data_IF_337267237805
#
_entry.id   IF_337267237805
#
_cell.length_a   1.000
_cell.length_b   1.000
_cell.length_c   1.000
_cell.angle_alpha   90.00
_cell.angle_beta   90.00
_cell.angle_gamma   90.00
#
_symmetry.space_group_name_H-M   'P 1'
#
loop_
_entity.id
_entity.type
_entity.pdbx_description
1 polymer ?
#
# COMPACT_ATOMS: atom_id res chain seq x y z
N UNK A 1 4.54 20.19 -3.59
CA UNK A 1 4.79 18.49 -3.67
C UNK A 1 5.05 17.68 -5.03
N UNK A 2 5.94 16.35 -5.39
CA UNK A 2 5.57 15.83 -5.95
C UNK A 2 4.26 15.38 -6.50
N UNK A 3 4.00 15.44 -7.99
CA UNK A 3 2.45 14.99 -8.44
C UNK A 3 1.18 15.53 -7.64
N UNK A 4 1.12 16.89 -6.63
CA UNK A 4 0.27 17.70 -6.53
C UNK A 4 -0.10 17.95 -7.15
N UNK A 5 -1.78 18.38 -7.69
CA UNK A 5 -2.43 18.91 -8.53
C UNK A 5 -2.37 20.29 -8.04
N UNK A 6 -2.61 21.42 -9.28
CA UNK A 6 -2.04 22.75 -8.99
C UNK A 6 -2.69 23.36 -9.81
N UNK A 7 -3.27 24.59 -9.72
CA UNK A 7 -3.69 25.77 -10.11
C UNK A 7 -2.43 26.40 -10.63
N UNK A 8 -2.15 26.87 -12.47
CA UNK A 8 -1.32 27.72 -12.47
C UNK A 8 -1.90 28.87 -13.19
N UNK A 9 -1.08 30.09 -12.97
CA UNK A 9 -1.31 30.97 -13.97
C UNK A 9 -0.20 31.16 -15.06
N UNK A 10 -0.25 30.91 -16.08
CA UNK A 10 0.32 31.24 -17.10
C UNK A 10 1.20 32.25 -18.06
N UNK A 11 2.36 32.34 -18.23
CA UNK A 11 2.55 33.07 -19.47
C UNK A 11 3.70 32.94 -20.38
N UNK A 12 3.93 33.71 -21.34
CA UNK A 12 4.82 33.78 -22.49
C UNK A 12 5.97 33.98 -22.00
N UNK A 13 7.14 32.62 -22.54
CA UNK A 13 8.39 33.28 -22.17
C UNK A 13 9.03 34.56 -22.88
N UNK A 14 9.45 35.36 -22.74
CA UNK A 14 10.23 36.78 -23.27
C UNK A 14 11.13 35.97 -24.57
N UNK A 15 11.94 34.92 -23.83
CA UNK A 15 13.29 34.60 -25.20
C UNK A 15 12.75 33.39 -26.15
N UNK A 16 11.75 33.04 -25.69
CA UNK A 16 11.34 31.55 -26.08
C UNK A 16 9.69 31.56 -26.92
N UNK A 17 9.86 31.39 -28.09
CA UNK A 17 8.32 31.70 -28.27
C UNK A 17 7.40 30.14 -28.41
N UNK A 18 8.05 29.70 -28.09
CA UNK A 18 7.04 27.76 -27.99
C UNK A 18 7.00 27.57 -25.99
N UNK A 19 7.48 28.66 -25.27
CA UNK A 19 7.77 28.10 -23.80
C UNK A 19 6.64 29.08 -23.08
N UNK A 20 5.95 28.00 -22.51
CA UNK A 20 4.76 28.77 -21.63
C UNK A 20 5.24 28.17 -19.84
N UNK A 21 5.94 29.76 -19.32
CA UNK A 21 5.92 29.55 -18.08
C UNK A 21 4.99 29.39 -17.05
N UNK A 22 5.11 29.30 -15.53
CA UNK A 22 3.56 30.22 -14.97
C UNK A 22 4.09 29.97 -13.41
N UNK A 23 3.33 30.29 -12.94
CA UNK A 23 3.30 30.42 -11.54
C UNK A 23 2.46 29.70 -10.65
N UNK A 24 2.53 29.01 -9.98
CA UNK A 24 1.29 27.65 -8.92
C UNK A 24 1.05 28.91 -7.89
N UNK A 25 -0.52 28.91 -8.32
CA UNK A 25 -1.30 30.15 -7.23
C UNK A 25 -1.86 29.33 -6.48
N UNK A 26 -2.32 28.02 -6.51
CA UNK A 26 -2.92 27.32 -5.40
C UNK A 26 -3.29 25.95 -5.87
N UNK A 27 -2.96 25.45 -4.48
CA UNK A 27 -2.97 23.86 -4.52
C UNK A 27 -4.51 23.21 -4.49
N UNK A 28 -4.91 22.59 -5.63
CA UNK A 28 -6.26 22.00 -5.63
C UNK A 28 -6.07 20.68 -4.47
N UNK A 29 -5.41 19.52 -4.63
CA UNK A 29 -4.90 18.35 -3.62
C UNK A 29 -3.91 18.03 -4.04
N UNK A 30 -3.42 17.51 -2.04
CA UNK A 30 -2.06 17.19 -1.88
C UNK A 30 -1.92 15.81 -2.51
N UNK A 31 -1.06 15.37 -3.18
CA UNK A 31 -0.75 13.75 -3.57
C UNK A 31 -0.10 13.19 -2.33
N UNK A 32 0.60 13.69 -1.44
CA UNK A 32 1.02 12.55 -0.24
C UNK A 32 1.24 14.18 1.07
N UNK A 33 0.00 13.02 1.67
CA UNK A 33 0.69 13.86 3.31
C UNK A 33 1.65 12.88 4.37
N UNK A 34 1.37 12.18 3.92
CA UNK A 34 2.68 10.96 5.04
C UNK A 34 3.51 10.62 3.68
N UNK A 35 4.91 10.54 5.30
CA UNK A 35 6.41 10.07 4.23
C UNK A 35 6.86 9.42 5.19
N UNK A 36 8.09 8.88 4.66
CA UNK A 36 9.28 8.08 5.64
C UNK A 36 10.02 9.01 6.00
N UNK A 37 11.03 9.18 7.31
CA UNK A 37 11.76 9.58 6.77
C UNK A 37 12.74 9.42 8.64
N UNK A 38 14.29 9.77 8.70
CA UNK A 38 15.11 9.38 9.51
C UNK A 38 15.25 10.68 10.66
N UNK A 39 14.71 10.54 11.91
CA UNK A 39 15.11 11.49 12.69
C UNK A 39 16.60 11.84 12.70
N UNK A 40 16.79 12.93 12.44
CA UNK A 40 18.23 13.77 12.71
C UNK A 40 18.20 14.92 13.71
N UNK A 41 18.95 15.15 14.35
CA UNK A 41 19.33 15.95 15.26
C UNK A 41 20.00 17.48 15.27
N UNK A 42 19.49 18.53 14.89
CA UNK A 42 20.17 19.63 14.85
C UNK A 42 20.16 21.06 16.01
N UNK A 43 21.41 20.85 16.54
CA UNK A 43 22.00 21.17 17.82
C UNK A 43 20.32 20.84 19.00
N UNK A 44 19.49 21.76 19.92
CA UNK A 44 19.26 21.39 20.59
C UNK A 44 17.22 20.52 19.87
N UNK A 45 17.34 20.66 18.82
CA UNK A 45 16.07 20.58 18.03
C UNK A 45 16.32 18.86 17.75
N UNK A 46 15.17 18.53 17.37
CA UNK A 46 14.81 17.55 15.68
C UNK A 46 14.30 17.71 14.92
N UNK A 47 14.68 17.21 13.63
CA UNK A 47 14.37 17.21 12.45
C UNK A 47 14.40 16.13 11.95
N UNK A 48 13.73 15.54 10.35
CA UNK A 48 13.16 14.50 9.50
C UNK A 48 13.89 14.90 8.46
N UNK A 49 14.75 13.62 7.96
CA UNK A 49 15.22 13.71 6.10
C UNK A 49 14.41 12.96 5.85
N UNK A 50 13.81 13.31 5.02
CA UNK A 50 12.78 11.86 3.85
C UNK A 50 13.48 10.80 3.48
N UNK A 51 13.45 9.83 3.13
CA UNK A 51 13.59 9.04 2.68
C UNK A 51 13.53 8.93 1.26
N UNK A 52 12.86 9.55 0.90
CA UNK A 52 12.33 10.02 -0.62
C UNK A 52 13.07 10.84 -1.12
N UNK A 53 13.83 10.84 -2.19
CA UNK A 53 14.71 12.19 -2.77
C UNK A 53 13.55 12.88 -3.40
N UNK A 54 12.32 13.34 -3.56
CA UNK A 54 11.21 13.38 -4.28
C UNK A 54 10.82 14.83 -3.62
N UNK A 55 10.91 14.78 -2.00
CA UNK A 55 10.19 15.21 -0.86
C UNK A 55 11.26 16.29 -0.38
N UNK A 56 11.28 17.36 -0.30
CA UNK A 56 12.23 18.29 -0.37
C UNK A 56 11.66 19.38 0.86
N UNK A 57 12.62 19.96 1.96
CA UNK A 57 11.84 20.79 2.45
C UNK A 57 12.78 20.64 3.97
N UNK A 58 12.84 21.63 4.76
CA UNK A 58 13.03 21.53 6.23
C UNK A 58 11.99 21.33 7.08
N UNK A 59 11.58 20.42 7.93
CA UNK A 59 9.63 19.79 8.50
C UNK A 59 10.72 20.08 9.49
N UNK A 60 9.62 20.47 10.57
CA UNK A 60 10.29 20.69 12.16
C UNK A 60 8.15 19.89 12.99
N UNK A 61 8.98 19.13 13.91
CA UNK A 61 7.82 18.37 14.60
C UNK A 61 7.31 19.49 15.52
N UNK A 62 5.70 19.30 15.81
CA UNK A 62 4.83 19.52 16.87
C UNK A 62 5.08 19.36 18.31
N UNK A 63 5.90 18.26 18.20
CA UNK A 63 5.74 17.29 19.59
C UNK A 63 7.17 16.46 19.26
N UNK A 64 8.45 16.41 20.46
CA UNK A 64 9.48 15.79 20.35
C UNK A 64 9.75 14.96 21.21
N UNK A 65 8.83 14.34 22.41
CA UNK A 65 8.83 13.95 23.48
C UNK A 65 8.96 12.55 23.43
N UNK A 66 8.81 11.93 22.33
CA UNK A 66 9.26 10.79 21.82
C UNK A 66 10.22 10.29 20.90
N UNK A 67 11.05 11.61 19.89
CA UNK A 67 11.72 11.50 19.07
C UNK A 67 13.30 10.82 19.91
N UNK A 68 14.28 9.96 19.18
CA UNK A 68 15.12 9.92 19.44
C UNK A 68 16.09 9.94 18.02
N UNK A 69 17.43 10.50 17.83
CA UNK A 69 17.97 10.59 16.25
C UNK A 69 18.31 8.89 16.26
N UNK A 70 18.56 8.71 14.63
CA UNK A 70 18.31 7.70 14.06
C UNK A 70 17.07 6.77 13.77
N UNK A 71 15.93 7.19 14.58
CA UNK A 71 14.80 6.52 14.45
C UNK A 71 14.42 6.79 13.32
N UNK A 72 13.92 5.57 12.46
CA UNK A 72 13.08 6.33 11.22
C UNK A 72 11.79 6.11 11.46
N UNK A 73 10.89 6.78 10.67
CA UNK A 73 9.68 7.31 11.34
C UNK A 73 8.78 7.36 10.36
N UNK A 74 7.19 6.88 10.35
CA UNK A 74 6.10 7.91 9.40
C UNK A 74 5.63 9.23 9.83
N UNK A 75 5.83 10.26 9.43
CA UNK A 75 5.32 11.41 9.74
C UNK A 75 4.15 11.68 8.75
N UNK A 76 3.45 12.82 9.62
CA UNK A 76 2.04 13.27 8.84
C UNK A 76 2.47 14.63 8.47
N UNK A 77 1.97 15.47 7.63
CA UNK A 77 2.71 16.73 7.08
C UNK A 77 1.38 17.71 7.50
N UNK A 78 1.00 18.09 8.70
CA UNK A 78 -0.10 19.18 9.08
C UNK A 78 -0.10 20.45 8.80
N UNK A 79 1.21 21.17 8.43
CA UNK A 79 1.13 22.49 8.37
C UNK A 79 2.39 22.49 6.87
N UNK A 80 1.52 22.82 6.01
CA UNK A 80 2.08 23.62 4.98
C UNK A 80 2.88 25.02 5.29
N UNK A 81 4.48 25.19 4.31
CA UNK A 81 4.72 26.54 4.51
C UNK A 81 6.36 26.48 4.02
N UNK A 82 7.39 27.79 4.25
CA UNK A 82 8.52 27.60 4.88
C UNK A 82 8.87 26.41 5.28
N UNK A 83 8.56 26.08 6.80
CA UNK A 83 9.30 24.91 7.33
C UNK A 83 8.02 24.55 8.10
N UNK A 84 7.78 23.62 7.12
CA UNK A 84 6.43 22.43 6.99
C UNK A 84 6.41 21.92 8.27
N UNK A 85 5.18 22.10 9.42
CA UNK A 85 5.01 21.13 10.73
C UNK A 85 4.77 19.73 10.50
N UNK A 86 5.66 18.48 11.19
CA UNK A 86 4.47 17.50 10.84
C UNK A 86 4.47 16.61 12.13
N UNK A 87 3.86 16.10 12.50
CA UNK A 87 3.14 14.81 13.20
C UNK A 87 3.54 13.56 13.16
N UNK A 88 4.31 12.99 14.23
CA UNK A 88 4.78 11.69 14.31
C UNK A 88 3.47 10.54 14.57
N UNK A 89 3.71 10.21 13.52
CA UNK A 89 2.64 8.81 13.48
C UNK A 89 3.19 7.14 13.90
N UNK A 90 4.02 6.95 13.60
CA UNK A 90 4.46 6.11 13.97
C UNK A 90 6.24 5.67 13.56
N UNK A 91 7.15 4.77 14.94
CA UNK A 91 8.40 4.62 14.58
C UNK A 91 8.25 3.20 14.02
N UNK A 92 8.72 3.04 12.62
CA UNK A 92 8.96 1.78 12.41
C UNK A 92 10.67 1.20 12.53
N UNK A 93 11.53 1.95 12.99
CA UNK A 93 12.52 1.03 14.06
C UNK A 93 13.67 2.18 13.99
N UNK A 94 14.90 1.53 13.91
CA UNK A 94 16.13 2.11 14.36
C UNK A 94 17.16 2.53 12.95
N UNK A 95 17.72 3.30 12.31
CA UNK A 95 18.60 3.50 11.07
C UNK A 95 19.77 1.90 11.62
N UNK A 96 20.09 1.08 10.55
CA UNK A 96 20.65 -0.31 10.16
C UNK A 96 20.14 -1.51 10.37
N UNK A 97 18.80 -1.60 10.70
CA UNK A 97 17.89 -3.03 10.81
C UNK A 97 17.79 -3.08 9.66
N UNK A 98 17.57 -4.44 8.94
CA UNK A 98 17.43 -5.24 7.23
C UNK A 98 15.74 -5.39 6.92
N UNK A 99 15.04 -4.73 8.28
CA UNK A 99 13.39 -5.07 8.35
C UNK A 99 12.75 -3.67 7.64
N UNK A 100 13.41 -2.89 7.76
CA UNK A 100 13.34 -1.59 7.52
C UNK A 100 13.17 -1.10 6.29
N UNK A 101 14.05 -1.43 5.41
CA UNK A 101 14.53 -1.32 3.87
C UNK A 101 12.84 -1.56 3.36
N UNK A 102 11.90 -3.02 3.37
CA UNK A 102 10.95 -3.45 2.93
C UNK A 102 9.53 -2.32 3.98
N UNK A 103 9.46 -2.36 4.94
CA UNK A 103 8.26 -1.28 6.00
C UNK A 103 8.74 0.12 5.10
N UNK A 104 9.63 0.74 4.58
CA UNK A 104 10.26 2.22 3.95
C UNK A 104 9.75 2.65 2.79
N UNK A 105 9.91 1.19 2.06
CA UNK A 105 9.56 0.77 0.74
C UNK A 105 8.07 0.51 0.59
N UNK A 106 7.04 -0.13 1.46
CA UNK A 106 5.82 -0.17 1.12
C UNK A 106 4.90 1.52 1.79
N UNK A 107 5.27 2.06 2.90
CA UNK A 107 5.10 3.36 3.50
C UNK A 107 5.29 4.10 2.23
N UNK A 108 6.50 4.61 1.69
CA UNK A 108 6.89 5.03 -0.05
C UNK A 108 5.17 4.92 -0.97
N UNK A 109 5.54 3.96 -0.80
CA UNK A 109 4.56 3.51 -2.53
C UNK A 109 2.65 3.94 -1.87
N UNK A 110 2.72 4.39 -0.99
CA UNK A 110 1.19 4.81 -0.68
C UNK A 110 0.53 3.61 -0.41
N UNK A 111 0.76 1.95 -0.58
CA UNK A 111 -0.19 1.53 -0.54
C UNK A 111 -0.70 0.71 1.24
N UNK A 112 -1.64 1.10 1.73
CA UNK A 112 -2.41 0.86 2.83
C UNK A 112 -1.70 -1.15 3.41
N UNK A 113 -1.12 -0.56 4.48
CA UNK A 113 -0.12 -1.76 5.14
C UNK A 113 -0.94 -2.60 5.77
N UNK A 114 -2.01 -1.99 6.59
CA UNK A 114 -3.20 -2.01 7.70
C UNK A 114 -4.22 -2.30 7.01
N UNK A 115 -4.93 -2.90 7.05
CA UNK A 115 -6.51 -3.22 6.76
C UNK A 115 -7.59 -2.77 7.50
N UNK A 116 -8.28 -2.51 7.80
CA UNK A 116 -9.03 -1.42 7.94
C UNK A 116 -9.94 -1.78 9.26
N UNK A 117 -10.17 -1.35 10.60
CA UNK A 117 -11.05 -2.79 11.65
C UNK A 117 -11.87 -3.19 11.05
N UNK A 118 -13.08 -2.45 10.05
CA UNK A 118 -14.05 -3.47 9.63
C UNK A 118 -13.88 -4.29 8.99
N UNK A 119 -13.08 -4.49 8.44
CA UNK A 119 -12.77 -5.55 7.08
C UNK A 119 -11.67 -6.58 7.92
N UNK A 120 -11.04 -6.18 8.92
CA UNK A 120 -10.62 -7.48 10.23
C UNK A 120 -11.99 -8.02 10.19
N UNK A 121 -12.73 -6.99 11.21
CA UNK A 121 -13.93 -8.00 12.17
C UNK A 121 -14.83 -8.49 11.21
N UNK A 122 -15.22 -8.09 10.07
CA UNK A 122 -16.25 -9.49 8.89
C UNK A 122 -15.15 -10.32 8.59
N UNK A 123 -13.62 -10.53 8.59
CA UNK A 123 -12.74 -11.35 8.19
C UNK A 123 -13.80 -12.12 9.42
N UNK A 124 -12.91 -11.75 10.41
CA UNK A 124 -13.27 -12.77 11.59
C UNK A 124 -14.51 -13.16 12.40
N UNK A 125 -15.92 -13.00 11.41
CA UNK A 125 -17.01 -13.37 11.27
C UNK A 125 -17.25 -14.94 10.57
N UNK A 126 -16.39 -14.79 9.57
CA UNK A 126 -16.22 -15.77 8.70
C UNK A 126 -16.04 -17.43 8.96
N UNK A 127 -16.61 -18.12 9.53
CA UNK A 127 -16.67 -19.59 9.69
C UNK A 127 -15.31 -20.38 9.11
N UNK A 128 -14.80 -20.90 9.93
CA UNK A 128 -13.67 -21.59 9.73
C UNK A 128 -14.19 -22.92 8.31
N UNK A 129 -15.67 -23.46 8.60
CA UNK A 129 -15.71 -24.92 7.94
C UNK A 129 -16.84 -24.00 7.02
N UNK A 130 -16.98 -24.46 5.41
CA UNK A 130 -18.24 -24.03 4.84
C UNK A 130 -19.14 -25.16 5.47
N UNK A 131 -20.28 -24.53 5.07
CA UNK A 131 -21.67 -25.51 6.11
C UNK A 131 -22.27 -26.18 4.50
N UNK A 132 -22.28 -27.46 4.50
CA UNK A 132 -22.99 -28.10 3.40
C UNK A 132 -24.08 -27.95 2.95
N UNK A 133 -25.00 -27.08 3.54
CA UNK A 133 -26.37 -26.69 3.26
C UNK A 133 -26.50 -25.67 2.13
N UNK A 134 -25.13 -24.76 1.79
CA UNK A 134 -25.45 -24.09 0.69
C UNK A 134 -24.59 -24.11 -0.75
N UNK A 135 -25.07 -25.72 -1.12
CA UNK A 135 -24.45 -26.23 -2.52
C UNK A 135 -25.35 -26.40 -3.34
N UNK A 136 -26.55 -25.33 -3.26
CA UNK A 136 -27.39 -24.97 -4.68
C UNK A 136 -27.12 -24.19 -5.60
N UNK A 137 -27.30 -24.55 -7.12
CA UNK A 137 -26.62 -24.23 -8.02
C UNK A 137 -25.07 -24.06 -7.86
N UNK A 138 -24.59 -25.21 -7.47
CA UNK A 138 -23.56 -25.28 -7.65
C UNK A 138 -23.24 -26.92 -8.05
N UNK A 139 -21.90 -27.06 -9.13
CA UNK A 139 -21.69 -28.55 -9.30
C UNK A 139 -20.80 -29.24 -8.66
N UNK A 140 -21.36 -30.39 -7.80
CA UNK A 140 -20.52 -31.00 -7.33
C UNK A 140 -19.47 -31.92 -7.46
N UNK A 141 -18.10 -31.37 -7.21
CA UNK A 141 -17.02 -32.72 -7.91
C UNK A 141 -16.12 -32.72 -6.70
N UNK A 142 -16.38 -33.03 -5.66
CA UNK A 142 -15.86 -33.43 -4.73
C UNK A 142 -15.24 -35.11 -4.87
N UNK A 143 -15.87 -36.00 -5.65
CA UNK A 143 -15.86 -37.36 -5.79
C UNK A 143 -13.94 -36.87 -6.67
N UNK A 144 -13.84 -36.15 -7.33
CA UNK A 144 -12.80 -35.99 -8.27
C UNK A 144 -11.66 -36.10 -7.83
N UNK A 145 -10.43 -36.42 -8.26
CA UNK A 145 -9.00 -36.24 -8.03
C UNK A 145 -8.95 -35.04 -8.60
N UNK A 146 -8.52 -33.81 -7.07
CA UNK A 146 -8.16 -32.07 -7.69
C UNK A 146 -6.63 -32.18 -7.28
N UNK A 147 -5.90 -31.46 -7.88
CA UNK A 147 -4.94 -31.37 -7.08
C UNK A 147 -4.25 -29.57 -7.27
N UNK A 148 -3.50 -28.71 -6.97
CA UNK A 148 -3.05 -27.68 -7.12
C UNK A 148 -1.38 -27.58 -7.17
N UNK A 149 -0.68 -27.04 -7.83
CA UNK A 149 0.71 -26.93 -8.07
C UNK A 149 1.59 -25.87 -7.26
N UNK A 150 1.94 -25.75 -6.58
CA UNK A 150 2.02 -24.82 -5.52
C UNK A 150 3.39 -24.59 -4.92
N UNK A 151 4.08 -23.68 -4.45
CA UNK A 151 5.82 -23.61 -3.91
C UNK A 151 5.06 -24.16 -2.54
N UNK A 152 6.15 -24.88 -1.85
CA UNK A 152 6.34 -25.16 -0.41
C UNK A 152 5.80 -23.71 0.42
N UNK A 153 5.70 -22.59 0.18
CA UNK A 153 5.54 -21.24 1.59
C UNK A 153 4.21 -20.86 1.07
N UNK A 154 3.58 -21.16 -0.20
CA UNK A 154 2.29 -20.82 -0.49
C UNK A 154 1.39 -21.21 0.38
N UNK A 155 0.13 -19.99 0.29
CA UNK A 155 -0.92 -20.45 1.35
C UNK A 155 -2.02 -19.75 0.95
N UNK A 156 -2.20 -19.99 -0.19
CA UNK A 156 -3.29 -19.22 -0.60
C UNK A 156 -3.41 -19.51 -2.60
N UNK A 157 -4.21 -21.09 -2.74
CA UNK A 157 -4.25 -21.62 -3.62
C UNK A 157 -5.54 -21.09 -3.97
N UNK A 158 -5.61 -20.75 -5.43
CA UNK A 158 -6.34 -20.19 -6.02
C UNK A 158 -7.31 -20.69 -7.20
N UNK A 159 -6.34 -21.97 -7.49
CA UNK A 159 -6.31 -22.32 -8.59
C UNK A 159 -6.38 -24.23 -8.51
N UNK A 160 -6.80 -25.16 -9.52
CA UNK A 160 -6.58 -26.48 -9.14
C UNK A 160 -6.92 -27.25 -10.49
N UNK A 161 -6.08 -28.41 -10.61
CA UNK A 161 -6.48 -29.31 -12.12
C UNK A 161 -6.77 -30.23 -11.44
N UNK A 162 -7.65 -30.68 -12.55
CA UNK A 162 -8.11 -32.50 -12.77
C UNK A 162 -8.08 -33.04 -13.61
N UNK A 163 -7.27 -34.11 -14.27
CA UNK A 163 -7.19 -34.65 -15.65
C UNK A 163 -8.27 -36.03 -15.37
N UNK A 164 -8.67 -36.37 -16.16
CA UNK A 164 -9.85 -37.38 -16.49
C UNK A 164 -9.16 -37.77 -17.90
N UNK A 165 -9.09 -39.37 -18.11
CA UNK A 165 -8.78 -39.85 -19.38
C UNK A 165 -10.36 -40.38 -19.68
N UNK A 166 -10.42 -39.93 -21.02
CA UNK A 166 -11.94 -40.12 -21.78
C UNK A 166 -11.83 -41.04 -22.64
N UNK A 167 -12.50 -42.41 -22.33
CA UNK A 167 -12.75 -43.35 -23.46
C UNK A 167 -12.94 -43.10 -24.88
N UNK A 168 -11.88 -43.16 -25.76
CA UNK A 168 -11.86 -42.48 -27.04
C UNK A 168 -11.60 -41.49 -27.84
N UNK A 169 -11.05 -41.17 -26.62
CA UNK A 169 -10.45 -39.49 -27.17
C UNK A 169 -9.11 -38.87 -26.22
N UNK A 170 -8.61 -37.77 -27.42
CA UNK A 170 -7.23 -37.15 -26.33
C UNK A 170 -7.79 -37.10 -25.12
N UNK A 171 -7.02 -36.71 -23.93
CA UNK A 171 -6.97 -36.68 -22.55
C UNK A 171 -7.10 -34.86 -22.39
N UNK A 172 -8.51 -34.36 -21.94
CA UNK A 172 -9.12 -33.32 -21.68
C UNK A 172 -8.56 -33.03 -20.20
N UNK A 173 -7.98 -31.66 -20.45
CA UNK A 173 -7.57 -31.20 -18.87
C UNK A 173 -9.43 -30.02 -18.63
N UNK A 174 -9.51 -30.02 -17.30
CA UNK A 174 -10.19 -29.97 -16.54
C UNK A 174 -9.58 -28.90 -15.44
N UNK A 175 -9.66 -27.27 -15.95
CA UNK A 175 -8.92 -26.28 -15.39
C UNK A 175 -10.48 -25.53 -14.27
N UNK A 176 -10.08 -25.80 -12.65
CA UNK A 176 -11.17 -25.41 -12.14
C UNK A 176 -10.32 -23.98 -11.26
N UNK A 177 -10.92 -22.81 -11.33
CA UNK A 177 -10.73 -22.24 -9.92
C UNK A 177 -11.35 -22.22 -8.91
N UNK A 178 -10.59 -22.28 -7.85
CA UNK A 178 -11.13 -22.93 -6.10
C UNK A 178 -11.68 -21.99 -5.56
N UNK A 179 -10.80 -20.65 -6.44
CA UNK A 179 -11.81 -19.50 -5.41
C UNK A 179 -12.81 -18.61 -5.91
N UNK A 180 -13.87 -18.72 -4.94
CA UNK A 180 -14.64 -17.78 -5.15
C UNK A 180 -15.30 -17.02 -3.96
N UNK A 181 -14.38 -15.99 -4.10
CA UNK A 181 -14.46 -14.83 -3.20
C UNK A 181 -16.09 -14.12 -2.81
N UNK A 182 -16.76 -14.49 -3.65
CA UNK A 182 -18.34 -13.30 -4.19
C UNK A 182 -19.33 -13.88 -3.43
N UNK A 183 -18.97 -15.11 -2.73
CA UNK A 183 -20.22 -15.12 -1.57
C UNK A 183 -19.76 -14.61 -0.09
N UNK A 184 -18.41 -14.09 0.18
CA UNK A 184 -18.40 -13.79 1.19
C UNK A 184 -18.32 -11.67 1.04
N UNK A 185 -18.65 -11.26 0.39
CA UNK A 185 -18.84 -9.86 -0.46
C UNK A 185 -20.15 -9.73 -0.86
N UNK A 186 -20.94 -9.24 0.74
CA UNK A 186 -22.13 -8.90 0.00
C UNK A 186 -21.54 -7.21 0.74
N UNK A 187 -22.46 -6.09 -0.59
CA UNK A 187 -22.18 -4.63 0.28
C UNK A 187 -22.18 -4.15 1.26
#
# INVERSE_FOLDING_TARGET
MDEDEVLLQTFKDPDKEDALQGYVIKVLKRSREKFVGSIKKFGDKFGILPLDPRIRGKFRFINEDKLEEKQEVVVKIIEYGPHPKVELEMIIGVEGDASLDILASIYDSGVPFEFDPQTIKEAKQLPPNIDNENIDGRKDVRERLIVTIDGDDTKDFDDAISIEPELNMEPSILLMNMLQLMSSIEE
#
